data_IF_800741092806
#
_entry.id   IF_800741092806
#
_cell.length_a   1.000
_cell.length_b   1.000
_cell.length_c   1.000
_cell.angle_alpha   90.00
_cell.angle_beta   90.00
_cell.angle_gamma   90.00
#
_symmetry.space_group_name_H-M   'P 1'
#
loop_
_entity.id
_entity.type
_entity.pdbx_description
1 polymer ?
#
# COMPACT_ATOMS: atom_id res chain seq x y z
N UNK A 1 -13.17 5.27 3.74
CA UNK A 1 -12.98 3.83 4.65
C UNK A 1 -12.54 4.36 5.91
N UNK A 2 -13.38 4.27 6.46
CA UNK A 2 -13.17 4.50 8.23
C UNK A 2 -14.23 3.37 9.31
N UNK A 3 -15.14 2.82 8.27
CA UNK A 3 -15.81 1.65 8.95
C UNK A 3 -15.26 0.38 8.94
N UNK A 4 -14.53 -0.36 10.68
CA UNK A 4 -13.69 -1.43 10.57
C UNK A 4 -14.87 -2.39 9.71
N UNK A 5 -15.91 -2.61 10.00
CA UNK A 5 -16.55 -3.62 9.61
C UNK A 5 -16.38 -4.07 7.77
N UNK A 6 -16.62 -2.89 7.47
CA UNK A 6 -16.06 -2.97 5.88
C UNK A 6 -14.67 -2.71 5.73
N UNK A 7 -13.48 -2.39 6.50
CA UNK A 7 -12.24 -2.96 6.01
C UNK A 7 -11.96 -4.35 6.27
N UNK A 8 -12.97 -4.69 7.09
CA UNK A 8 -12.04 -6.75 7.89
C UNK A 8 -12.89 -7.50 5.95
N UNK A 9 -13.81 -6.98 5.94
CA UNK A 9 -14.75 -7.93 4.84
C UNK A 9 -13.84 -7.47 3.39
N UNK A 10 -13.13 -6.18 3.39
CA UNK A 10 -12.16 -6.29 2.32
C UNK A 10 -10.77 -7.04 2.42
N UNK A 11 -10.32 -6.53 3.66
CA UNK A 11 -9.01 -7.70 3.55
C UNK A 11 -9.51 -9.37 3.43
N UNK A 12 -10.51 -10.11 4.21
CA UNK A 12 -11.11 -11.11 3.76
C UNK A 12 -11.07 -11.57 2.22
N UNK A 13 -11.93 -10.93 1.44
CA UNK A 13 -12.00 -10.78 0.11
C UNK A 13 -10.58 -10.38 -0.55
N UNK A 14 -9.75 -9.79 0.15
CA UNK A 14 -8.47 -9.59 -0.67
C UNK A 14 -7.33 -11.10 -0.40
N UNK A 15 -8.00 -11.81 0.59
CA UNK A 15 -6.99 -12.69 1.01
C UNK A 15 -7.77 -14.03 0.70
N UNK A 16 -8.84 -13.89 -0.12
CA UNK A 16 -9.67 -15.43 -0.68
C UNK A 16 -9.07 -15.06 -2.22
N UNK A 17 -8.98 -13.97 -2.57
CA UNK A 17 -7.99 -13.53 -4.08
C UNK A 17 -6.85 -14.03 -4.26
N UNK A 18 -6.44 -13.58 -3.20
CA UNK A 18 -4.59 -14.15 -3.09
C UNK A 18 -4.51 -15.64 -3.29
N UNK A 19 -5.32 -16.27 -1.85
CA UNK A 19 -5.18 -17.83 -1.86
C UNK A 19 -5.75 -18.59 -3.45
N UNK A 20 -7.09 -17.59 -4.44
CA UNK A 20 -7.19 -18.30 -5.26
C UNK A 20 -6.25 -17.85 -6.54
N UNK A 21 -5.47 -17.22 -6.60
CA UNK A 21 -4.51 -16.61 -7.31
C UNK A 21 -2.95 -17.64 -7.26
N UNK A 22 -2.99 -18.41 -5.98
CA UNK A 22 -1.72 -19.69 -5.73
C UNK A 22 -0.65 -18.60 -5.02
N UNK A 23 -1.16 -17.23 -4.51
CA UNK A 23 -0.65 -16.68 -4.02
C UNK A 23 -0.58 -16.49 -2.15
N UNK A 24 0.45 -16.51 -1.19
CA UNK A 24 0.36 -16.28 -0.05
C UNK A 24 -0.65 -15.23 0.66
N UNK A 25 -1.25 -15.81 1.94
CA UNK A 25 -1.90 -14.68 2.46
C UNK A 25 -1.43 -13.88 3.01
N UNK A 26 -1.40 -12.16 3.29
CA UNK A 26 -1.22 -12.10 3.93
C UNK A 26 -2.32 -12.12 5.40
N UNK A 27 -1.57 -12.26 6.99
CA UNK A 27 -2.09 -12.21 7.88
C UNK A 27 -3.15 -10.61 8.27
N UNK A 28 -4.16 -11.22 8.69
CA UNK A 28 -5.00 -9.72 8.87
C UNK A 28 -4.20 -9.09 10.17
N UNK A 29 -4.56 -7.70 10.06
CA UNK A 29 -3.69 -6.49 10.92
C UNK A 29 -5.07 -6.20 12.14
N UNK A 30 -4.57 -7.10 13.00
CA UNK A 30 -6.01 -7.02 14.34
C UNK A 30 -5.90 -5.46 14.87
N UNK A 31 -4.58 -5.15 14.62
CA UNK A 31 -4.10 -3.53 15.52
C UNK A 31 -4.64 -2.86 14.56
N UNK A 32 -4.72 -2.66 13.09
CA UNK A 32 -5.47 -1.92 12.33
C UNK A 32 -6.86 -1.88 12.83
N UNK A 33 -7.55 -3.08 12.49
CA UNK A 33 -9.28 -3.17 12.63
C UNK A 33 -9.65 -2.73 14.32
N UNK A 34 -8.66 -2.93 15.35
CA UNK A 34 -9.14 -2.26 16.63
C UNK A 34 -8.66 -0.69 16.43
N UNK A 35 -7.35 -0.24 15.65
CA UNK A 35 -7.61 1.14 15.62
C UNK A 35 -8.79 1.92 14.94
N UNK A 36 -9.59 1.24 13.94
CA UNK A 36 -10.26 1.77 13.47
C UNK A 36 -11.81 1.65 14.16
N UNK A 37 -11.89 0.74 14.77
CA UNK A 37 -13.15 0.52 15.69
C UNK A 37 -13.02 1.37 16.92
N UNK A 38 -12.20 1.98 17.26
CA UNK A 38 -11.65 3.37 18.05
C UNK A 38 -12.04 4.32 18.09
N UNK A 39 -12.71 4.96 16.55
CA UNK A 39 -12.87 5.99 16.00
C UNK A 39 -12.32 6.43 15.54
N UNK A 40 -11.49 6.29 13.64
CA UNK A 40 -10.74 6.96 13.18
C UNK A 40 -11.99 8.37 12.50
N UNK A 41 -11.38 9.24 12.31
CA UNK A 41 -12.29 10.51 12.15
C UNK A 41 -12.80 10.52 10.55
N UNK A 42 -13.31 10.93 9.59
CA UNK A 42 -13.42 10.83 8.58
C UNK A 42 -12.17 11.85 7.74
N UNK A 43 -11.14 11.03 6.76
CA UNK A 43 -10.25 11.46 6.49
C UNK A 43 -10.01 11.40 5.20
N UNK A 44 -8.82 12.25 4.49
CA UNK A 44 -8.29 11.92 3.08
C UNK A 44 -6.81 11.49 3.43
N UNK A 45 -6.09 10.74 2.78
CA UNK A 45 -4.75 10.39 2.66
C UNK A 45 -3.93 10.45 1.36
N UNK A 46 -2.96 10.67 1.03
CA UNK A 46 -2.64 10.08 -0.29
C UNK A 46 -0.80 9.73 0.21
N UNK A 47 -0.75 8.94 -1.11
CA UNK A 47 1.22 8.50 -1.42
C UNK A 47 1.44 8.98 -2.45
N UNK A 48 2.23 9.53 -2.19
CA UNK A 48 3.56 9.89 -3.42
C UNK A 48 4.90 9.87 -3.77
N UNK A 49 4.70 8.82 -5.05
CA UNK A 49 5.77 8.42 -5.65
C UNK A 49 7.44 9.50 -5.47
N UNK A 50 7.96 9.92 -4.79
CA UNK A 50 8.97 10.67 -4.55
C UNK A 50 10.25 10.03 -5.90
N UNK A 51 10.34 9.25 -5.96
CA UNK A 51 11.59 9.32 -6.88
C UNK A 51 10.98 9.06 -8.42
N UNK A 52 9.75 8.63 -8.61
CA UNK A 52 8.89 8.95 -9.92
C UNK A 52 8.96 10.75 -10.16
N UNK A 53 8.39 11.07 -8.89
CA UNK A 53 8.21 12.67 -9.04
C UNK A 53 9.53 13.31 -9.75
N UNK A 54 11.00 12.56 -9.05
CA UNK A 54 11.96 13.57 -9.20
C UNK A 54 12.48 13.29 -10.60
N UNK A 55 11.96 11.55 -10.97
CA UNK A 55 12.27 11.82 -12.78
C UNK A 55 11.34 12.32 -13.73
N UNK A 56 10.13 12.82 -13.50
CA UNK A 56 9.16 13.54 -14.06
C UNK A 56 9.96 15.01 -14.70
N UNK A 57 10.28 15.35 -12.95
CA UNK A 57 10.91 16.52 -13.06
C UNK A 57 12.05 17.04 -13.92
N UNK A 58 12.96 15.76 -13.49
CA UNK A 58 14.70 15.52 -14.21
C UNK A 58 14.52 15.17 -15.13
N UNK A 59 13.47 14.55 -16.09
CA UNK A 59 13.59 13.79 -17.11
C UNK A 59 14.10 12.78 -17.12
N UNK A 60 14.17 12.12 -16.26
CA UNK A 60 15.20 10.65 -15.96
C UNK A 60 13.84 9.47 -16.53
N UNK A 61 14.43 8.72 -17.41
CA UNK A 61 13.61 7.36 -17.62
C UNK A 61 14.31 6.42 -17.20
N UNK A 62 15.16 5.66 -16.08
CA UNK A 62 14.78 5.30 -15.43
C UNK A 62 14.83 5.46 -13.76
N UNK A 63 14.20 4.66 -13.36
CA UNK A 63 14.45 5.14 -11.32
C UNK A 63 15.70 4.89 -10.81
N UNK A 64 16.81 3.75 -11.37
CA UNK A 64 18.15 4.28 -10.82
C UNK A 64 18.73 5.45 -10.95
N UNK A 65 18.57 6.05 -11.75
CA UNK A 65 18.96 7.27 -12.32
C UNK A 65 18.84 8.42 -11.29
N UNK A 66 18.15 8.60 -10.42
CA UNK A 66 17.49 9.19 -9.45
C UNK A 66 17.59 8.69 -8.10
N UNK A 67 18.22 7.43 -8.00
CA UNK A 67 19.24 6.70 -6.62
C UNK A 67 20.27 7.14 -6.74
N UNK A 68 20.38 7.70 -5.43
CA UNK A 68 22.22 7.94 -5.14
C UNK A 68 22.98 6.35 -5.02
N UNK A 69 22.37 5.35 -4.87
CA UNK A 69 22.75 4.08 -5.03
C UNK A 69 21.30 3.03 -5.42
N UNK A 70 21.16 2.73 -6.53
CA UNK A 70 20.45 1.47 -7.42
C UNK A 70 20.40 0.32 -6.89
N UNK A 71 19.91 -0.59 -6.84
CA UNK A 71 20.40 -1.66 -6.36
C UNK A 71 20.62 -2.46 -8.21
N UNK A 72 21.27 -3.41 -7.77
CA UNK A 72 22.25 -4.36 -8.97
C UNK A 72 21.39 -4.40 -9.88
N UNK A 73 20.01 -4.83 -9.98
CA UNK A 73 19.02 -5.61 -11.19
C UNK A 73 17.94 -4.52 -11.17
N UNK A 74 17.82 -3.54 -10.74
CA UNK A 74 16.76 -2.08 -11.20
C UNK A 74 17.19 -1.62 -12.54
#
# INVERSE_FOLDING_TARGET
LNDPTEQQDRLESEAAERASLGMPRHPIDESFLDALSSGMPPSGGIALGVDRLIMLLSGADHIADVLAFPFPDL
#
